data_IF_076374276426
#
_entry.id   IF_076374276426
#
_cell.length_a   1.000
_cell.length_b   1.000
_cell.length_c   1.000
_cell.angle_alpha   90.00
_cell.angle_beta   90.00
_cell.angle_gamma   90.00
#
_symmetry.space_group_name_H-M   'P 1'
#
loop_
_entity.id
_entity.type
_entity.pdbx_description
1 polymer ?
#
# COMPACT_ATOMS: atom_id res chain seq x y z
N UNK A 1 52.29 40.70 11.92
CA UNK A 1 50.80 40.34 11.86
C UNK A 1 50.90 38.84 11.13
N UNK A 2 50.10 38.00 11.61
CA UNK A 2 49.58 36.63 10.87
C UNK A 2 48.42 36.05 11.80
N UNK A 3 47.14 36.45 11.45
CA UNK A 3 45.79 35.71 12.19
C UNK A 3 46.11 34.41 11.73
N UNK A 4 45.78 33.73 12.78
CA UNK A 4 45.38 31.86 12.83
C UNK A 4 44.15 31.92 12.04
N UNK A 5 44.16 31.31 10.98
CA UNK A 5 43.15 30.90 10.23
C UNK A 5 41.71 29.67 10.85
N UNK A 6 40.72 29.97 11.62
CA UNK A 6 40.64 28.86 12.91
C UNK A 6 39.62 27.95 11.71
N UNK A 7 40.18 26.78 12.01
CA UNK A 7 39.47 26.00 11.47
C UNK A 7 37.42 25.60 11.42
N UNK A 8 36.89 26.01 10.41
CA UNK A 8 35.59 25.77 10.32
C UNK A 8 34.98 24.56 10.36
N UNK A 9 34.00 23.84 11.07
CA UNK A 9 33.54 22.63 10.99
C UNK A 9 32.46 22.69 9.91
N UNK A 10 32.65 22.09 9.03
CA UNK A 10 32.17 21.24 8.10
C UNK A 10 30.34 21.12 8.55
N UNK A 11 29.14 21.89 8.54
CA UNK A 11 27.90 21.41 8.95
C UNK A 11 27.64 19.99 8.27
N UNK A 12 28.02 18.79 8.70
CA UNK A 12 27.60 17.67 8.42
C UNK A 12 26.17 17.73 8.67
N UNK A 13 25.53 18.24 7.94
CA UNK A 13 23.80 18.05 7.64
C UNK A 13 23.04 16.52 7.23
N UNK A 14 23.60 15.99 8.76
CA UNK A 14 22.87 14.74 9.11
C UNK A 14 21.52 15.14 8.68
N UNK A 15 20.99 14.61 7.35
CA UNK A 15 19.40 14.37 7.68
C UNK A 15 19.31 12.93 8.00
N UNK A 16 18.63 13.41 9.16
CA UNK A 16 18.29 12.88 10.51
C UNK A 16 16.57 12.34 9.72
N UNK A 17 16.70 10.99 9.70
CA UNK A 17 15.68 10.21 8.98
C UNK A 17 14.29 11.10 9.52
N UNK A 18 13.41 11.39 8.19
CA UNK A 18 11.64 12.31 9.02
C UNK A 18 11.23 10.98 9.58
N UNK A 19 11.01 11.12 11.34
CA UNK A 19 10.27 10.13 12.12
C UNK A 19 9.01 9.54 11.67
N UNK A 20 8.91 9.08 10.29
CA UNK A 20 7.87 8.31 9.76
C UNK A 20 6.92 7.82 10.57
N UNK A 21 5.87 8.45 10.72
CA UNK A 21 4.50 7.99 10.97
C UNK A 21 4.25 6.91 10.62
N UNK A 22 4.03 5.11 10.82
CA UNK A 22 3.44 4.32 10.18
C UNK A 22 1.93 4.18 10.70
N UNK A 23 0.90 4.73 10.52
CA UNK A 23 -0.20 4.54 10.63
C UNK A 23 -0.81 2.99 9.83
N UNK A 24 -0.97 2.28 11.13
CA UNK A 24 -0.83 0.95 11.08
C UNK A 24 -2.72 0.84 11.48
N UNK A 25 -3.23 0.81 10.41
CA UNK A 25 -4.25 0.30 11.09
C UNK A 25 -4.97 -1.28 10.12
N UNK A 26 -5.48 -2.25 10.70
CA UNK A 26 -5.82 -2.99 10.30
C UNK A 26 -7.10 -2.41 9.40
N UNK A 27 -6.64 -2.76 7.97
CA UNK A 27 -8.04 -2.17 6.87
C UNK A 27 -7.92 -3.56 5.98
N UNK A 28 -9.26 -3.72 5.67
CA UNK A 28 -9.48 -5.21 4.81
C UNK A 28 -9.17 -3.95 3.27
N UNK A 29 -8.20 -4.43 2.66
CA UNK A 29 -7.49 -4.29 1.09
C UNK A 29 -8.66 -5.10 -0.22
N UNK A 30 -9.29 -4.16 -0.74
CA UNK A 30 -9.59 -4.71 -2.13
C UNK A 30 -8.92 -4.89 -3.27
N UNK A 31 -9.18 -5.89 -4.01
CA UNK A 31 -8.02 -6.65 -4.91
C UNK A 31 -9.00 -6.95 -6.56
N UNK A 32 -8.03 -6.51 -7.84
CA UNK A 32 -9.03 -6.99 -8.67
C UNK A 32 -8.85 -8.74 -8.76
N UNK A 33 -10.68 -8.79 -9.01
CA UNK A 33 -11.36 -10.08 -8.59
C UNK A 33 -10.18 -11.48 -9.30
N UNK A 34 -9.98 -10.78 -10.50
CA UNK A 34 -9.24 -12.31 -11.33
C UNK A 34 -7.78 -11.93 -10.91
N UNK A 35 -6.93 -11.75 -10.50
CA UNK A 35 -6.17 -11.25 -10.14
C UNK A 35 -5.77 -12.02 -8.50
N UNK A 36 -6.93 -11.61 -7.82
CA UNK A 36 -6.79 -12.62 -6.28
C UNK A 36 -7.04 -13.79 -6.72
N UNK A 37 -8.15 -14.23 -7.63
CA UNK A 37 -8.64 -15.59 -8.02
C UNK A 37 -7.20 -16.51 -8.28
N UNK A 38 -6.78 -15.50 -9.53
CA UNK A 38 -5.55 -16.35 -9.73
C UNK A 38 -4.24 -16.97 -8.53
N UNK A 39 -4.29 -15.52 -7.70
CA UNK A 39 -3.41 -15.95 -6.93
C UNK A 39 -3.79 -16.74 -5.61
N UNK A 40 -5.12 -16.75 -5.13
CA UNK A 40 -5.63 -18.24 -4.50
C UNK A 40 -5.34 -19.53 -5.18
N UNK A 41 -5.66 -19.65 -6.13
CA UNK A 41 -5.73 -20.40 -6.88
C UNK A 41 -4.16 -21.56 -6.60
N UNK A 42 -3.19 -20.86 -6.54
CA UNK A 42 -2.02 -21.47 -6.24
C UNK A 42 -1.28 -21.17 -5.24
N UNK A 43 -1.74 -20.11 -4.15
CA UNK A 43 -0.98 -19.65 -3.21
C UNK A 43 -0.01 -18.49 -3.25
N UNK A 44 -0.19 -17.34 -3.04
CA UNK A 44 0.90 -16.52 -3.98
C UNK A 44 0.83 -15.02 -3.35
N UNK A 45 1.58 -14.09 -3.87
CA UNK A 45 1.15 -12.50 -3.68
C UNK A 45 0.22 -12.17 -4.46
N UNK A 46 -0.51 -11.47 -4.18
CA UNK A 46 -1.66 -10.19 -4.84
C UNK A 46 -1.58 -9.03 -4.35
N UNK A 47 -1.53 -7.99 -5.18
CA UNK A 47 -1.26 -6.47 -5.31
C UNK A 47 -3.00 -5.90 -5.32
N UNK A 48 -2.77 -5.39 -3.90
CA UNK A 48 -4.30 -4.47 -3.45
C UNK A 48 -4.37 -3.19 -4.89
N UNK A 49 -5.59 -2.42 -4.54
CA UNK A 49 -5.83 -1.52 -5.96
C UNK A 49 -4.93 -0.39 -5.09
N UNK A 50 -4.84 -0.16 -4.00
CA UNK A 50 -4.38 0.90 -3.29
C UNK A 50 -2.44 0.80 -3.40
N UNK A 51 -2.12 -0.27 -3.82
CA UNK A 51 -1.18 -0.67 -4.33
C UNK A 51 -0.18 -1.38 -3.01
N UNK A 52 -0.76 -2.07 -1.97
CA UNK A 52 -0.06 -2.90 -1.25
C UNK A 52 -0.10 -4.70 -1.24
N UNK A 53 1.75 -5.10 -1.66
CA UNK A 53 1.77 -6.15 -1.59
C UNK A 53 1.31 -6.93 -0.38
N UNK A 54 0.11 -8.20 -0.59
CA UNK A 54 -0.21 -9.23 0.47
C UNK A 54 -0.12 -10.92 0.19
N UNK A 55 0.37 -11.35 1.18
CA UNK A 55 0.73 -12.95 0.32
C UNK A 55 -0.79 -13.45 1.10
N UNK A 56 -1.32 -14.29 0.09
CA UNK A 56 -2.37 -14.90 0.34
C UNK A 56 -2.46 -16.48 0.24
N UNK A 57 -3.34 -17.46 1.16
CA UNK A 57 -2.83 -18.80 1.23
C UNK A 57 -3.36 -19.27 -0.19
N UNK A 58 -2.99 -20.18 -0.21
CA UNK A 58 -3.72 -21.50 -1.97
C UNK A 58 -5.56 -21.66 -0.90
N UNK A 59 -6.19 -21.49 -1.69
CA UNK A 59 -8.06 -21.80 -1.66
C UNK A 59 -8.49 -22.04 -2.61
N UNK A 60 -9.94 -22.19 -2.41
CA UNK A 60 -10.67 -22.32 -3.65
C UNK A 60 -11.26 -20.81 -4.61
N UNK A 61 -10.97 -20.37 -5.49
CA UNK A 61 -10.93 -19.28 -6.30
C UNK A 61 -12.62 -19.44 -6.23
N UNK A 62 -13.51 -20.12 -6.54
CA UNK A 62 -14.92 -20.53 -6.78
C UNK A 62 -15.48 -19.45 -5.47
N UNK A 63 -14.29 -19.50 -4.15
CA UNK A 63 -14.92 -18.83 -2.91
C UNK A 63 -14.61 -17.30 -2.90
N UNK A 64 -13.92 -16.85 -3.88
CA UNK A 64 -13.93 -15.50 -4.57
C UNK A 64 -14.65 -14.77 -4.93
N UNK A 65 -15.57 -13.73 -4.16
CA UNK A 65 -16.65 -12.93 -4.97
C UNK A 65 -16.25 -11.43 -4.92
N UNK A 66 -16.70 -11.07 -6.50
CA UNK A 66 -16.71 -9.29 -6.43
C UNK A 66 -17.19 -8.51 -5.24
N UNK A 67 -16.47 -7.62 -4.48
CA UNK A 67 -17.15 -6.99 -4.02
C UNK A 67 -18.08 -5.86 -4.30
N UNK A 68 -19.86 -6.65 -3.70
CA UNK A 68 -20.34 -4.89 -4.43
C UNK A 68 -20.85 -3.64 -4.01
N UNK A 69 -20.44 -4.03 -2.83
CA UNK A 69 -20.06 -2.56 -1.99
C UNK A 69 -19.32 -2.55 -0.96
N UNK A 70 -18.42 -1.44 -0.35
CA UNK A 70 -17.40 -1.00 0.33
C UNK A 70 -18.33 -1.05 1.84
N UNK A 71 -17.16 -1.57 2.37
CA UNK A 71 -17.45 -1.96 4.00
C UNK A 71 -16.64 -0.69 4.92
N UNK A 72 -17.06 -0.69 5.91
CA UNK A 72 -16.47 0.35 6.97
C UNK A 72 -14.82 -0.01 7.40
N UNK A 73 -14.85 -1.13 7.52
CA UNK A 73 -13.67 -1.80 7.66
C UNK A 73 -12.58 -1.86 6.23
N UNK A 74 -13.08 -1.36 5.04
CA UNK A 74 -12.41 -1.50 4.00
C UNK A 74 -11.55 -0.51 4.41
N UNK A 75 -10.32 -0.66 3.24
CA UNK A 75 -9.08 0.56 2.88
C UNK A 75 -9.71 1.25 2.50
N UNK A 76 -10.32 2.57 2.70
CA UNK A 76 -10.74 3.84 1.96
C UNK A 76 -10.07 4.18 0.56
N UNK A 77 -9.10 4.21 0.41
CA UNK A 77 -8.37 4.36 -0.92
C UNK A 77 -8.78 3.28 -1.75
N UNK A 78 -8.52 2.08 -1.51
CA UNK A 78 -9.22 0.39 -2.53
C UNK A 78 -10.75 0.95 -2.59
N UNK A 79 -11.32 1.58 -1.91
CA UNK A 79 -13.16 1.80 -1.84
C UNK A 79 -13.17 2.71 -2.98
N UNK A 80 -12.47 4.34 -2.51
CA UNK A 80 -12.52 5.08 -3.85
C UNK A 80 -11.92 4.75 -4.95
N UNK A 81 -11.19 4.14 -5.42
CA UNK A 81 -10.39 3.66 -6.46
C UNK A 81 -10.91 2.77 -7.24
N UNK A 82 -11.98 1.82 -6.43
CA UNK A 82 -12.82 0.55 -6.54
C UNK A 82 -14.44 1.30 -7.39
N UNK A 83 -14.56 2.29 -6.74
CA UNK A 83 -15.93 2.84 -6.89
C UNK A 83 -15.34 3.83 -8.18
N UNK A 84 -14.20 4.39 -7.96
CA UNK A 84 -13.87 5.27 -9.75
C UNK A 84 -13.78 4.54 -10.73
N UNK A 85 -13.34 3.08 -10.75
CA UNK A 85 -12.85 1.94 -11.67
C UNK A 85 -14.61 2.02 -12.02
N UNK A 86 -15.60 1.56 -11.46
CA UNK A 86 -16.90 1.49 -11.54
C UNK A 86 -17.62 2.27 -12.62
N UNK A 87 -17.51 3.45 -12.30
CA UNK A 87 -18.14 4.64 -13.31
C UNK A 87 -17.02 5.17 -14.63
N UNK A 88 -15.79 4.61 -14.89
CA UNK A 88 -15.49 4.67 -16.22
C UNK A 88 -15.47 2.90 -17.07
N UNK A 89 -16.37 2.15 -16.44
CA UNK A 89 -16.57 1.11 -17.34
C UNK A 89 -18.20 1.99 -17.42
N UNK A 90 -17.61 3.29 -18.74
CA UNK A 90 -19.07 3.36 -19.37
C UNK A 90 -19.03 2.71 -21.04
#
# INVERSE_FOLDING_TARGET
MTRRVADQPTPNTSMLPATIREYRRPRTHLFPLEDYRAAIAIGGTVRSCCGILETVPRGDPADVEEAVDSRADDCATCADLWHGRRWVRL
#
